data_IF_874532443587
#
_entry.id   IF_874532443587
#
_cell.length_a   1.000
_cell.length_b   1.000
_cell.length_c   1.000
_cell.angle_alpha   90.00
_cell.angle_beta   90.00
_cell.angle_gamma   90.00
#
_symmetry.space_group_name_H-M   'P 1'
#
loop_
_entity.id
_entity.type
_entity.pdbx_description
1 polymer ?
#
# COMPACT_ATOMS: atom_id res chain seq x y z
N UNK A 1 -11.79 -32.64 5.69
CA UNK A 1 -10.37 -31.89 4.93
C UNK A 1 -11.51 -30.25 4.87
N UNK A 2 -10.50 -29.31 5.96
CA UNK A 2 -11.02 -28.09 6.15
C UNK A 2 -10.67 -27.63 4.38
N UNK A 3 -11.42 -26.50 3.92
CA UNK A 3 -11.35 -25.56 3.05
C UNK A 3 -9.68 -24.67 3.13
N UNK A 4 -8.69 -24.87 2.33
CA UNK A 4 -7.64 -23.97 2.29
C UNK A 4 -8.17 -22.36 2.81
N UNK A 5 -7.57 -21.84 3.94
CA UNK A 5 -7.68 -19.99 4.56
C UNK A 5 -7.71 -19.25 3.45
N UNK A 6 -8.55 -18.39 3.81
CA UNK A 6 -8.40 -17.55 2.08
C UNK A 6 -7.73 -16.18 2.54
N UNK A 7 -6.65 -15.80 2.54
CA UNK A 7 -6.26 -14.34 3.08
C UNK A 7 -6.88 -13.68 2.36
N UNK A 8 -7.12 -12.37 3.36
CA UNK A 8 -7.63 -11.43 3.19
C UNK A 8 -6.43 -10.19 2.64
N UNK A 9 -6.47 -9.29 1.38
CA UNK A 9 -5.60 -8.18 1.39
C UNK A 9 -6.61 -6.91 1.07
N UNK A 10 -6.14 -6.23 2.02
CA UNK A 10 -6.39 -4.50 2.01
C UNK A 10 -5.63 -4.30 0.77
N UNK A 11 -5.89 -3.74 -0.41
CA UNK A 11 -5.12 -3.25 -1.57
C UNK A 11 -5.29 -1.70 -1.37
N UNK A 12 -4.47 -0.72 -1.66
CA UNK A 12 -4.38 0.73 -1.73
C UNK A 12 -3.82 1.22 -3.05
N UNK A 13 -4.54 1.33 -3.67
CA UNK A 13 -4.11 1.59 -5.49
C UNK A 13 -3.88 2.94 -5.63
N UNK A 14 -2.88 3.74 -6.74
CA UNK A 14 -3.19 5.10 -6.88
C UNK A 14 -4.59 4.82 -8.09
N UNK A 15 -5.04 6.02 -8.41
CA UNK A 15 -5.79 5.62 -9.52
C UNK A 15 -5.09 6.17 -10.51
N UNK A 16 -5.08 5.62 -11.71
CA UNK A 16 -4.29 5.85 -12.65
C UNK A 16 -5.39 6.89 -14.08
N UNK A 17 -4.20 8.11 -14.64
CA UNK A 17 -4.76 9.03 -14.77
C UNK A 17 -5.30 8.33 -16.17
N UNK A 18 -6.91 8.15 -16.31
CA UNK A 18 -7.40 8.93 -17.70
C UNK A 18 -8.99 9.47 -17.68
N UNK A 19 -8.86 10.74 -17.77
CA UNK A 19 -9.67 11.57 -18.30
C UNK A 19 -10.71 11.41 -18.46
N UNK A 20 -12.03 11.88 -18.02
CA UNK A 20 -13.49 11.55 -18.26
C UNK A 20 -14.53 12.87 -17.74
N UNK A 21 -14.59 13.39 -18.77
CA UNK A 21 -14.96 14.82 -18.42
C UNK A 21 -16.54 14.42 -18.29
N UNK A 22 -17.33 14.52 -16.60
CA UNK A 22 -18.68 14.60 -16.67
C UNK A 22 -19.27 15.64 -15.24
N UNK A 23 -19.99 16.06 -15.57
CA UNK A 23 -20.67 17.59 -14.98
C UNK A 23 -20.42 17.50 -13.27
N UNK A 24 -20.69 18.18 -12.80
CA UNK A 24 -21.17 18.40 -10.81
C UNK A 24 -22.47 18.43 -11.41
N UNK A 25 -23.42 18.02 -10.05
CA UNK A 25 -24.44 18.10 -8.81
C UNK A 25 -24.43 17.25 -8.15
N UNK A 26 -24.71 17.93 -6.87
CA UNK A 26 -25.10 17.14 -5.68
C UNK A 26 -24.34 16.12 -4.54
N UNK A 27 -24.32 16.29 -3.43
CA UNK A 27 -24.39 16.08 -2.18
C UNK A 27 -24.08 14.38 -2.33
N UNK A 28 -23.23 13.84 -2.13
CA UNK A 28 -23.17 12.32 -1.87
C UNK A 28 -22.54 12.58 -0.49
N UNK A 29 -23.26 11.17 0.22
CA UNK A 29 -23.13 10.47 1.69
C UNK A 29 -21.82 9.82 1.91
N UNK A 30 -21.38 9.94 3.44
CA UNK A 30 -20.03 9.10 3.47
C UNK A 30 -19.48 7.81 2.50
N UNK A 31 -18.29 7.49 2.38
CA UNK A 31 -18.04 6.92 1.48
C UNK A 31 -18.30 5.16 2.54
N UNK A 32 -19.05 4.30 1.85
CA UNK A 32 -18.97 3.02 2.00
C UNK A 32 -18.16 2.52 1.43
N UNK A 33 -16.90 1.77 1.62
CA UNK A 33 -16.26 0.76 0.66
C UNK A 33 -16.80 -0.41 0.09
N UNK A 34 -16.49 -0.30 -1.42
CA UNK A 34 -16.79 -1.49 -1.84
C UNK A 34 -15.92 -2.57 -2.48
N UNK A 35 -16.37 -3.55 -1.28
CA UNK A 35 -15.94 -5.14 -2.02
C UNK A 35 -16.31 -5.45 -2.85
N UNK A 36 -15.17 -6.00 -3.57
CA UNK A 36 -15.62 -7.22 -5.05
C UNK A 36 -14.93 -8.25 -4.74
N UNK A 37 -15.50 -9.40 -5.15
CA UNK A 37 -14.89 -10.77 -4.67
C UNK A 37 -14.03 -10.80 -6.39
N UNK A 38 -12.48 -11.53 -5.93
CA UNK A 38 -11.73 -11.53 -7.65
C UNK A 38 -12.71 -12.31 -8.35
N UNK A 39 -13.86 -12.32 -9.01
CA UNK A 39 -14.45 -12.90 -9.88
C UNK A 39 -14.51 -12.16 -11.29
N UNK A 40 -13.53 -12.48 -12.27
CA UNK A 40 -13.51 -11.94 -13.70
C UNK A 40 -14.23 -10.81 -13.82
N UNK A 41 -14.59 -9.68 -13.25
CA UNK A 41 -15.51 -7.99 -13.20
C UNK A 41 -14.57 -6.88 -13.10
N UNK A 42 -14.21 -6.18 -14.39
CA UNK A 42 -13.34 -5.62 -14.83
C UNK A 42 -13.04 -4.19 -14.33
N UNK A 43 -12.30 -3.99 -13.22
CA UNK A 43 -11.62 -2.71 -12.46
C UNK A 43 -9.77 -2.99 -12.79
N UNK A 44 -9.42 -2.02 -13.91
CA UNK A 44 -7.96 -2.33 -14.16
C UNK A 44 -6.85 -2.32 -12.74
N UNK A 45 -6.47 -3.24 -12.38
CA UNK A 45 -5.77 -2.86 -10.88
C UNK A 45 -5.98 -4.39 -10.24
N UNK A 46 -7.15 -5.03 -9.92
CA UNK A 46 -7.40 -6.49 -9.53
C UNK A 46 -7.10 -7.92 -10.03
N UNK A 47 -6.76 -8.02 -11.31
CA UNK A 47 -5.89 -9.23 -12.01
C UNK A 47 -5.29 -9.78 -11.13
N UNK A 48 -3.74 -8.82 -10.79
CA UNK A 48 -2.55 -9.67 -10.53
C UNK A 48 -2.97 -10.83 -8.96
N UNK A 49 -3.95 -9.97 -8.63
CA UNK A 49 -4.38 -10.70 -7.09
C UNK A 49 -5.38 -11.72 -7.36
N UNK A 50 -5.94 -12.32 -8.20
CA UNK A 50 -6.86 -13.61 -8.37
C UNK A 50 -5.71 -14.78 -8.35
N UNK A 51 -4.88 -14.68 -8.64
CA UNK A 51 -4.00 -16.15 -8.25
C UNK A 51 -3.57 -16.16 -6.81
N UNK A 52 -3.88 -15.28 -5.72
CA UNK A 52 -3.56 -15.41 -4.41
C UNK A 52 -4.83 -16.26 -3.26
N UNK A 53 -5.64 -16.44 -4.28
CA UNK A 53 -7.06 -17.00 -3.14
C UNK A 53 -7.06 -16.09 -2.14
N UNK A 54 -7.09 -14.68 -2.17
CA UNK A 54 -7.30 -13.33 -1.37
C UNK A 54 -9.24 -13.25 -1.42
N UNK A 55 -9.71 -12.50 -1.18
CA UNK A 55 -10.39 -11.27 -0.42
C UNK A 55 -9.46 -10.29 -0.85
N UNK A 56 -10.19 -9.39 -1.90
CA UNK A 56 -9.39 -7.84 -2.06
C UNK A 56 -10.18 -6.90 -1.29
N UNK A 57 -10.05 -6.10 -0.49
CA UNK A 57 -10.57 -4.90 -0.17
C UNK A 57 -9.68 -3.71 -0.69
N UNK A 58 -10.52 -3.16 -1.80
CA UNK A 58 -9.85 -1.84 -2.03
C UNK A 58 -10.60 -0.53 -1.64
N UNK A 59 -10.12 0.21 -0.87
CA UNK A 59 -11.07 1.20 -0.52
C UNK A 59 -10.73 2.59 -1.52
N UNK A 60 -11.91 3.25 -1.42
CA UNK A 60 -11.42 4.62 -2.58
C UNK A 60 -11.73 5.40 -1.54
N UNK A 61 -9.96 5.78 -0.97
CA UNK A 61 -9.69 7.19 -0.32
C UNK A 61 -9.34 8.42 -1.46
N UNK A 62 -9.80 9.27 -0.40
CA UNK A 62 -9.63 10.47 -1.09
C UNK A 62 -8.10 11.17 -1.02
N UNK A 63 -8.81 11.67 -2.32
CA UNK A 63 -7.32 12.09 -3.40
C UNK A 63 -6.67 13.40 -2.96
N UNK A 64 -5.63 13.93 -3.59
CA UNK A 64 -4.92 14.84 -2.85
C UNK A 64 -5.17 15.66 -4.79
N UNK A 65 -5.54 16.62 -4.95
CA UNK A 65 -5.42 18.12 -3.84
C UNK A 65 -6.39 18.67 -3.12
N UNK A 66 -7.70 17.96 -3.42
CA UNK A 66 -9.05 18.13 -2.51
C UNK A 66 -8.71 17.84 -1.28
N UNK A 67 -8.18 16.63 -0.87
CA UNK A 67 -8.15 16.21 0.28
C UNK A 67 -6.62 15.83 0.51
N UNK A 68 -5.32 16.42 1.07
CA UNK A 68 -4.24 16.49 1.22
C UNK A 68 -3.86 15.66 2.18
N UNK A 69 -2.76 14.60 2.57
CA UNK A 69 -2.00 14.26 3.96
C UNK A 69 -2.62 15.35 4.90
N UNK A 70 -3.03 14.55 6.39
CA UNK A 70 -3.48 12.77 6.13
C UNK A 70 -4.46 11.80 5.40
N UNK A 71 -5.42 12.72 4.87
CA UNK A 71 -6.61 12.02 4.67
C UNK A 71 -6.76 10.84 4.25
N UNK A 72 -5.66 10.70 2.86
CA UNK A 72 -5.49 9.01 2.50
C UNK A 72 -5.45 7.84 3.38
N UNK A 73 -4.52 8.37 4.81
CA UNK A 73 -3.87 7.52 5.79
C UNK A 73 -5.41 7.09 6.27
N UNK A 74 -6.05 8.48 7.04
CA UNK A 74 -7.27 8.36 7.44
C UNK A 74 -8.28 7.04 7.05
N UNK A 75 -8.41 7.58 5.76
CA UNK A 75 -9.51 6.44 4.82
C UNK A 75 -8.89 4.75 5.06
N UNK A 76 -7.33 4.64 4.32
CA UNK A 76 -6.59 3.39 4.86
C UNK A 76 -6.94 2.84 6.21
N UNK A 77 -6.90 3.47 7.46
CA UNK A 77 -7.42 3.09 9.01
C UNK A 77 -8.71 3.24 8.96
N UNK A 78 -9.24 3.91 8.67
CA UNK A 78 -11.25 3.85 8.41
C UNK A 78 -11.86 2.24 7.79
N UNK A 79 -10.88 1.68 6.91
CA UNK A 79 -11.24 0.55 6.03
C UNK A 79 -10.69 -0.85 7.12
N UNK A 80 -10.03 -0.30 7.80
CA UNK A 80 -9.54 -1.33 8.53
C UNK A 80 -10.98 -1.46 9.74
N UNK A 81 -11.12 -0.34 10.46
CA UNK A 81 -12.11 -0.28 11.18
C UNK A 81 -13.41 -0.63 10.69
N UNK A 82 -13.43 -0.52 9.71
CA UNK A 82 -15.02 -0.90 9.10
C UNK A 82 -14.64 -2.37 8.39
N UNK A 83 -13.35 -3.23 8.43
CA UNK A 83 -13.27 -4.70 8.71
C UNK A 83 -13.34 -5.29 9.63
N UNK A 84 -12.59 -4.36 10.65
CA UNK A 84 -13.44 -4.90 12.15
C UNK A 84 -14.63 -4.73 12.42
N UNK A 85 -15.11 -3.75 11.83
CA UNK A 85 -17.07 -3.77 12.24
C UNK A 85 -17.49 -4.97 11.61
N UNK A 86 -16.96 -5.25 10.48
CA UNK A 86 -17.84 -6.77 9.93
C UNK A 86 -17.56 -8.07 10.51
N UNK A 87 -16.08 -8.15 10.95
CA UNK A 87 -15.49 -8.97 12.14
C UNK A 87 -16.88 -9.47 13.55
N UNK A 88 -16.94 -8.44 13.37
CA UNK A 88 -17.61 -7.94 15.44
C UNK A 88 -19.58 -8.14 14.78
N UNK A 89 -19.76 -7.88 13.90
CA UNK A 89 -21.10 -7.74 13.02
C UNK A 89 -21.78 -9.13 13.79
N UNK A 90 -22.97 -8.65 14.60
CA UNK A 90 -23.82 -9.65 14.82
C UNK A 90 -24.49 -10.61 13.99
N UNK A 91 -24.85 -9.67 12.97
CA UNK A 91 -25.66 -10.00 12.09
C UNK A 91 -24.90 -9.88 10.61
N UNK A 92 -23.50 -10.05 10.15
CA UNK A 92 -22.54 -10.08 9.23
C UNK A 92 -23.38 -10.74 7.91
N UNK A 93 -23.08 -9.96 6.96
CA UNK A 93 -22.98 -9.85 5.57
C UNK A 93 -22.03 -11.08 4.92
N UNK A 94 -22.68 -12.04 4.61
CA UNK A 94 -22.49 -13.56 4.42
C UNK A 94 -21.30 -13.69 3.55
N UNK A 95 -21.15 -12.24 2.30
CA UNK A 95 -20.46 -12.65 1.12
C UNK A 95 -19.24 -12.27 1.77
N UNK A 96 -18.64 -11.82 2.56
CA UNK A 96 -17.32 -11.03 3.33
C UNK A 96 -16.90 -12.64 4.49
N UNK A 97 -18.20 -12.47 5.17
CA UNK A 97 -17.31 -13.61 6.27
C UNK A 97 -17.37 -15.04 6.14
N UNK A 98 -18.05 -15.59 5.10
CA UNK A 98 -17.89 -16.92 4.57
C UNK A 98 -16.69 -17.37 4.21
N UNK A 99 -16.21 -15.78 3.51
CA UNK A 99 -14.54 -16.27 3.18
C UNK A 99 -13.58 -15.50 3.02
N UNK A 100 -13.69 -14.27 4.07
CA UNK A 100 -12.21 -13.70 4.57
C UNK A 100 -11.94 -14.38 5.66
N UNK A 101 -10.70 -14.67 5.84
CA UNK A 101 -9.89 -14.82 7.24
C UNK A 101 -9.40 -13.50 8.45
N UNK A 102 -10.34 -12.90 8.99
CA UNK A 102 -9.76 -11.93 9.59
C UNK A 102 -9.01 -12.02 10.58
N UNK A 103 -8.48 -13.11 11.12
CA UNK A 103 -6.60 -13.99 11.62
C UNK A 103 -6.23 -13.46 10.74
N UNK A 104 -6.55 -13.37 9.56
CA UNK A 104 -5.11 -13.72 8.28
C UNK A 104 -5.15 -12.45 7.16
N UNK A 105 -4.81 -11.16 7.94
CA UNK A 105 -5.05 -9.84 7.34
C UNK A 105 -4.14 -9.33 6.68
N UNK A 106 -3.42 -9.03 5.26
CA UNK A 106 -2.23 -8.26 4.83
C UNK A 106 -2.58 -6.84 4.22
N UNK A 107 -1.77 -5.98 4.05
CA UNK A 107 -2.03 -4.64 3.59
C UNK A 107 -0.75 -4.73 2.99
N UNK A 108 -1.50 -4.27 2.12
CA UNK A 108 -0.88 -3.95 0.32
C UNK A 108 -1.18 -2.53 -0.03
N UNK A 109 -0.02 -1.89 -0.87
CA UNK A 109 -0.20 -0.80 -1.56
C UNK A 109 1.01 -0.53 -2.56
N UNK A 110 0.53 0.36 -3.61
CA UNK A 110 1.78 0.50 -5.40
C UNK A 110 1.97 1.86 -4.71
N UNK A 111 2.79 2.76 -4.60
CA UNK A 111 3.71 3.63 -4.82
C UNK A 111 3.00 4.37 -3.70
N UNK A 112 1.93 5.74 -3.77
CA UNK A 112 1.48 6.24 -2.65
C UNK A 112 0.89 5.14 -1.51
N UNK A 113 0.22 4.05 -2.35
CA UNK A 113 -0.36 3.16 -1.68
C UNK A 113 0.51 2.55 -0.68
N UNK A 114 1.94 2.70 -0.93
CA UNK A 114 3.07 1.48 -0.19
C UNK A 114 3.61 2.88 0.73
N UNK A 115 3.20 4.19 1.25
CA UNK A 115 3.42 5.11 1.75
C UNK A 115 2.43 4.72 2.71
N UNK A 116 1.13 4.63 2.15
CA UNK A 116 -0.09 4.48 3.21
C UNK A 116 0.13 3.61 4.11
N UNK A 117 0.45 2.38 3.37
CA UNK A 117 0.47 0.83 4.25
C UNK A 117 1.53 1.11 5.19
N UNK A 118 2.83 1.75 5.15
CA UNK A 118 3.74 1.68 5.93
C UNK A 118 2.72 2.97 7.24
N UNK A 119 2.51 3.62 7.08
CA UNK A 119 1.70 4.19 7.86
C UNK A 119 0.30 4.01 8.28
N UNK A 120 0.34 3.07 8.12
CA UNK A 120 -0.71 2.03 8.53
C UNK A 120 0.03 1.10 9.85
N UNK A 121 1.02 0.32 9.12
CA UNK A 121 1.97 -0.41 10.05
C UNK A 121 2.77 0.26 11.37
N UNK A 122 3.23 1.48 10.98
CA UNK A 122 3.07 2.25 11.93
C UNK A 122 2.37 2.32 13.30
N UNK A 123 1.61 3.06 12.64
CA UNK A 123 -0.19 3.24 13.51
C UNK A 123 -0.60 2.14 14.25
N UNK A 124 -0.75 0.83 13.79
CA UNK A 124 -1.61 -0.35 14.25
C UNK A 124 -0.35 -0.91 15.15
N UNK A 125 0.43 -1.08 14.51
CA UNK A 125 1.76 -1.80 15.04
C UNK A 125 2.05 -3.68 15.48
N UNK A 126 2.81 -4.44 15.68
CA UNK A 126 2.54 -5.78 15.44
C UNK A 126 1.93 -5.91 17.26
N UNK A 127 1.27 -7.26 17.11
CA UNK A 127 0.42 -7.23 17.88
C UNK A 127 -1.02 -6.61 18.65
N UNK A 128 -1.07 -5.45 18.06
CA UNK A 128 -2.23 -4.73 18.68
C UNK A 128 -3.05 -5.55 18.74
N UNK A 129 -3.81 -5.34 19.90
CA UNK A 129 -5.06 -5.91 20.30
C UNK A 129 -6.53 -5.00 19.61
N UNK A 130 -6.14 -4.00 19.21
CA UNK A 130 -7.07 -2.31 18.93
C UNK A 130 -7.91 -3.22 17.78
N UNK A 131 -7.31 -4.03 17.03
CA UNK A 131 -8.15 -4.64 15.78
C UNK A 131 -8.90 -5.35 15.67
N UNK A 132 -8.63 -5.96 16.91
CA UNK A 132 -9.36 -7.63 16.99
C UNK A 132 -10.76 -7.78 16.92
N UNK A 133 -11.47 -8.68 16.16
CA UNK A 133 -10.87 -10.01 15.93
C UNK A 133 -9.62 -9.85 14.79
N UNK A 134 -9.56 -8.97 13.80
CA UNK A 134 -8.76 -8.46 13.05
C UNK A 134 -7.20 -8.59 13.15
N UNK A 135 -6.25 -9.91 12.69
CA UNK A 135 -5.21 -9.65 12.88
C UNK A 135 -4.13 -9.23 11.39
N UNK A 136 -3.39 -8.28 11.51
CA UNK A 136 -2.58 -7.90 10.56
C UNK A 136 -1.35 -8.95 10.74
N UNK A 137 -1.01 -9.38 9.80
CA UNK A 137 0.17 -10.83 9.57
C UNK A 137 1.17 -9.93 8.66
N UNK A 138 1.59 -8.93 7.82
CA UNK A 138 1.93 -8.75 7.39
C UNK A 138 1.68 -7.40 6.10
N UNK A 139 2.92 -6.74 5.60
CA UNK A 139 2.37 -5.45 5.20
C UNK A 139 3.41 -5.67 4.18
N UNK A 140 2.83 -5.46 2.95
CA UNK A 140 3.37 -5.37 1.06
C UNK A 140 3.60 -4.20 0.55
N UNK A 141 4.88 -3.51 0.46
CA UNK A 141 4.72 -1.82 0.19
C UNK A 141 5.69 -2.14 -1.71
N UNK A 142 4.59 -2.02 -2.36
CA UNK A 142 5.34 -1.70 -3.80
C UNK A 142 5.33 -0.78 -4.24
N UNK A 143 6.78 -0.17 -4.55
CA UNK A 143 7.60 0.88 -5.08
C UNK A 143 7.12 2.10 -4.36
N UNK A 144 7.70 1.76 -3.07
CA UNK A 144 6.72 2.82 -1.80
C UNK A 144 7.18 3.91 -2.20
N UNK A 145 5.94 4.97 -2.32
CA UNK A 145 6.22 6.27 -2.27
C UNK A 145 6.68 7.06 -1.17
N UNK A 146 7.30 7.19 -0.72
CA UNK A 146 8.30 7.90 0.59
C UNK A 146 9.04 9.11 -0.20
N UNK A 147 9.63 10.68 0.15
CA UNK A 147 10.02 11.54 0.48
C UNK A 147 11.07 12.12 1.13
N UNK A 148 11.77 13.00 0.68
CA UNK A 148 12.62 13.88 1.60
C UNK A 148 13.01 15.12 1.11
N UNK A 149 13.35 16.51 1.36
CA UNK A 149 13.69 17.58 0.56
C UNK A 149 15.07 17.36 -0.08
N UNK A 150 16.15 16.74 0.72
CA UNK A 150 17.43 15.93 0.22
C UNK A 150 17.42 14.96 -1.04
N UNK A 151 17.23 15.38 -2.49
CA UNK A 151 17.39 13.75 -2.99
C UNK A 151 18.40 13.10 -3.14
N UNK A 152 17.67 11.48 -3.14
CA UNK A 152 18.62 10.40 -3.67
C UNK A 152 19.43 10.52 -4.46
N UNK A 153 20.28 9.39 -5.09
CA UNK A 153 21.30 9.08 -6.04
C UNK A 153 20.27 8.93 -7.77
N UNK A 154 19.57 8.07 -7.23
CA UNK A 154 18.26 7.79 -8.10
C UNK A 154 17.60 8.91 -8.68
N UNK A 155 17.33 9.87 -7.45
CA UNK A 155 16.59 10.76 -7.76
C UNK A 155 16.96 12.25 -9.03
N UNK A 156 18.29 12.13 -8.14
CA UNK A 156 19.10 13.59 -8.88
C UNK A 156 19.53 12.86 -9.94
N UNK A 157 19.94 11.87 -10.08
CA UNK A 157 21.24 10.81 -11.39
C UNK A 157 19.80 10.49 -12.18
N UNK A 158 18.67 10.07 -12.19
CA UNK A 158 17.46 9.21 -12.77
C UNK A 158 17.23 9.88 -13.89
N UNK A 159 16.72 8.86 -14.90
CA UNK A 159 16.11 9.30 -16.03
C UNK A 159 15.22 10.12 -16.47
N UNK A 160 15.50 11.69 -17.35
CA UNK A 160 14.58 12.60 -17.26
C UNK A 160 13.38 12.22 -18.00
N UNK A 161 13.68 10.82 -19.03
CA UNK A 161 12.08 10.22 -19.65
C UNK A 161 11.75 9.51 -18.99
N UNK A 162 12.13 8.74 -18.02
CA UNK A 162 11.74 7.68 -17.06
C UNK A 162 9.86 8.19 -16.85
N UNK A 163 9.20 7.06 -16.90
CA UNK A 163 7.57 6.62 -16.55
C UNK A 163 7.29 7.74 -15.21
N UNK A 164 7.80 7.43 -14.20
CA UNK A 164 8.18 8.36 -13.00
C UNK A 164 8.91 8.95 -12.71
N UNK A 165 9.44 10.37 -13.55
CA UNK A 165 10.14 11.21 -13.32
C UNK A 165 10.37 12.44 -12.51
N UNK A 166 11.02 12.88 -12.26
CA UNK A 166 11.52 14.20 -10.95
C UNK A 166 10.48 14.76 -11.00
N UNK A 167 9.78 15.64 -12.13
CA UNK A 167 8.98 16.46 -12.48
C UNK A 167 7.54 16.22 -12.47
N UNK A 168 7.17 14.74 -12.40
CA UNK A 168 5.97 14.27 -11.60
C UNK A 168 6.16 13.74 -10.15
N UNK A 169 7.32 13.50 -9.93
CA UNK A 169 7.32 13.59 -8.44
C UNK A 169 6.99 15.01 -7.29
N UNK A 170 7.67 15.79 -8.18
CA UNK A 170 7.54 17.03 -7.58
C UNK A 170 6.27 17.63 -7.33
N UNK A 171 5.71 17.28 -8.85
CA UNK A 171 3.58 17.71 -8.95
C UNK A 171 3.13 16.56 -7.80
N UNK A 172 3.52 15.59 -7.36
CA UNK A 172 2.75 15.08 -7.02
C UNK A 172 2.95 15.35 -5.20
N UNK A 173 4.31 15.79 -5.29
CA UNK A 173 4.51 16.22 -3.30
C UNK A 173 3.70 17.59 -3.27
N UNK A 174 3.96 18.86 -4.11
CA UNK A 174 3.02 19.76 -4.42
C UNK A 174 1.50 19.37 -3.96
N UNK A 175 1.00 18.47 -4.61
CA UNK A 175 -0.43 18.80 -4.31
C UNK A 175 -0.81 17.94 -2.90
N UNK A 176 -0.10 16.67 -2.75
CA UNK A 176 -0.59 16.47 -1.43
C UNK A 176 0.28 16.46 -0.32
N UNK A 177 1.38 17.38 -0.12
CA UNK A 177 2.00 17.69 1.84
C UNK A 177 0.98 18.87 1.79
N UNK A 178 0.84 18.09 3.04
CA UNK A 178 0.40 19.34 4.21
C UNK A 178 0.36 20.48 3.77
N UNK A 179 -0.43 21.78 4.10
CA UNK A 179 0.08 22.98 3.51
C UNK A 179 1.00 23.73 4.93
N UNK A 180 1.88 24.07 4.07
CA UNK A 180 2.82 25.29 5.05
C UNK A 180 3.99 23.97 5.60
N UNK A 181 4.16 22.64 4.77
CA UNK A 181 5.16 21.63 5.11
C UNK A 181 5.58 21.20 4.22
N UNK A 182 6.72 20.43 3.85
CA UNK A 182 7.77 19.84 2.75
C UNK A 182 7.72 17.99 2.49
N UNK A 183 8.33 17.77 1.99
CA UNK A 183 8.49 16.19 1.63
C UNK A 183 9.30 15.79 2.94
N UNK A 184 10.31 16.27 3.81
CA UNK A 184 10.24 16.07 5.16
C UNK A 184 9.24 15.77 6.51
N UNK A 185 8.11 15.97 5.99
CA UNK A 185 7.18 15.44 6.42
C UNK A 185 6.62 14.20 7.13
N UNK A 186 6.47 13.89 8.48
CA UNK A 186 6.89 12.88 9.43
C UNK A 186 6.04 11.55 8.71
N UNK A 187 4.87 12.01 7.83
CA UNK A 187 3.96 10.95 6.94
C UNK A 187 4.45 10.76 5.83
N UNK A 188 5.21 11.28 5.00
CA UNK A 188 6.24 11.37 3.84
C UNK A 188 7.71 10.64 3.79
N UNK A 189 8.34 11.31 4.49
CA UNK A 189 9.63 10.76 4.86
C UNK A 189 9.90 9.90 6.75
N UNK A 190 10.19 8.51 6.39
CA UNK A 190 9.76 7.92 7.41
C UNK A 190 11.16 7.96 7.99
N UNK A 191 11.95 8.52 7.64
CA UNK A 191 13.51 8.95 8.53
C UNK A 191 14.02 10.47 8.20
N UNK A 192 13.04 11.41 8.15
CA UNK A 192 13.03 12.66 8.67
C UNK A 192 13.59 13.81 9.52
N UNK A 193 14.29 14.52 9.68
CA UNK A 193 14.73 15.74 11.08
C UNK A 193 13.67 15.39 11.90
N UNK A 194 12.16 15.35 11.19
CA UNK A 194 10.43 15.65 12.03
C UNK A 194 10.40 14.01 12.47
N UNK A 195 11.07 12.93 11.53
CA UNK A 195 10.21 11.66 11.80
C UNK A 195 10.38 11.03 13.26
N UNK A 196 9.24 10.68 13.77
CA UNK A 196 9.61 9.80 15.04
C UNK A 196 10.69 8.41 14.48
N UNK A 197 11.37 7.90 16.13
CA UNK A 197 12.03 6.73 16.40
C UNK A 197 11.40 5.95 15.67
N UNK A 198 11.76 4.70 15.30
CA UNK A 198 10.86 3.50 14.92
C UNK A 198 11.16 2.45 15.41
N UNK A 199 12.66 2.17 15.93
CA UNK A 199 13.35 1.81 16.42
C UNK A 199 12.34 1.01 17.93
N UNK A 200 11.85 1.50 18.86
CA UNK A 200 10.80 1.58 19.78
C UNK A 200 9.22 0.80 19.42
N UNK A 201 8.94 1.19 17.60
CA UNK A 201 7.46 0.93 17.40
C UNK A 201 7.56 -0.78 16.62
N UNK A 202 6.90 -1.36 17.46
CA UNK A 202 6.72 -3.04 16.83
C UNK A 202 6.25 -3.29 15.60
N UNK A 203 6.72 -3.65 14.20
CA UNK A 203 6.02 -3.74 13.29
C UNK A 203 6.03 -5.21 12.85
N UNK A 204 4.85 -5.78 11.87
CA UNK A 204 4.53 -7.13 11.26
C UNK A 204 5.98 -7.23 10.04
N UNK A 205 6.00 -8.48 9.78
CA UNK A 205 6.75 -8.56 8.52
C UNK A 205 6.12 -7.59 7.59
N UNK A 206 7.21 -6.89 6.79
CA UNK A 206 7.33 -6.20 5.94
C UNK A 206 7.98 -6.27 4.73
N UNK A 207 7.60 -6.64 3.55
CA UNK A 207 7.88 -7.16 2.22
C UNK A 207 8.13 -5.70 1.16
N UNK A 208 9.39 -5.32 0.95
CA UNK A 208 9.45 -3.75 -0.05
C UNK A 208 10.04 -4.13 -1.24
N UNK A 209 9.02 -3.93 -2.31
CA UNK A 209 9.58 -4.48 -3.65
C UNK A 209 9.68 -3.10 -4.53
N UNK A 210 11.05 -3.07 -5.28
CA UNK A 210 11.52 -1.97 -6.11
C UNK A 210 11.75 -2.37 -7.14
N UNK A 211 11.29 -1.45 -8.32
CA UNK A 211 12.07 -1.72 -9.72
C UNK A 211 13.80 -1.39 -10.00
N UNK A 212 14.92 -1.60 -10.05
CA UNK A 212 16.17 -1.46 -10.35
C UNK A 212 16.31 -0.28 -10.99
N UNK A 213 15.35 0.03 -12.18
CA UNK A 213 15.18 1.49 -12.82
C UNK A 213 14.19 2.54 -12.56
N UNK A 214 13.38 2.41 -11.29
CA UNK A 214 12.59 3.04 -10.34
C UNK A 214 13.29 4.24 -9.64
N UNK A 215 13.02 5.68 -9.83
CA UNK A 215 13.78 6.73 -9.22
C UNK A 215 13.26 6.79 -7.64
N UNK A 216 12.45 5.85 -7.32
CA UNK A 216 12.46 5.79 -5.73
C UNK A 216 13.10 4.43 -5.26
N UNK A 217 13.71 3.64 -5.84
CA UNK A 217 14.89 2.72 -5.45
C UNK A 217 15.54 3.20 -4.39
N UNK A 218 16.30 4.11 -4.47
CA UNK A 218 17.12 4.58 -3.23
C UNK A 218 16.41 4.62 -1.95
N UNK A 219 15.39 5.41 -2.13
CA UNK A 219 14.34 5.15 -0.85
C UNK A 219 13.76 4.31 -0.33
N UNK A 220 13.57 3.64 -1.04
CA UNK A 220 12.61 2.26 -0.84
C UNK A 220 13.96 1.46 -0.06
N UNK A 221 14.81 1.63 -0.91
CA UNK A 221 16.59 0.79 -0.18
C UNK A 221 16.47 0.48 1.05
N UNK A 222 17.04 2.44 1.48
CA UNK A 222 17.22 3.13 2.48
C UNK A 222 16.45 2.60 3.50
N UNK A 223 15.15 2.96 3.28
CA UNK A 223 14.03 2.56 4.20
C UNK A 223 13.92 0.83 4.45
N UNK A 224 14.27 0.20 3.96
CA UNK A 224 14.77 -1.18 4.08
C UNK A 224 15.68 -1.63 5.22
N UNK A 225 16.79 -1.13 4.69
CA UNK A 225 18.14 -1.40 5.36
C UNK A 225 18.09 -0.69 6.96
N UNK A 226 17.73 0.53 6.90
CA UNK A 226 17.38 1.01 8.59
C UNK A 226 16.47 0.00 9.37
N UNK A 227 15.49 -0.04 9.01
CA UNK A 227 14.58 -0.90 9.53
C UNK A 227 15.12 -2.65 10.19
N UNK A 228 15.83 -2.67 9.24
CA UNK A 228 16.51 -4.29 9.28
C UNK A 228 17.44 -3.91 10.17
N UNK A 229 18.59 -2.91 10.29
CA UNK A 229 19.09 -2.05 10.89
C UNK A 229 18.31 -2.47 12.48
N UNK A 230 17.66 -1.98 12.97
CA UNK A 230 16.60 -1.19 14.20
C UNK A 230 15.96 -2.99 14.27
N UNK A 231 16.16 -4.01 13.68
CA UNK A 231 15.98 -5.95 13.83
C UNK A 231 14.94 -5.68 14.03
N UNK A 232 13.83 -5.14 12.83
CA UNK A 232 12.45 -5.53 12.22
C UNK A 232 12.60 -6.44 11.06
N UNK A 233 11.54 -7.16 11.05
CA UNK A 233 11.47 -8.15 9.83
C UNK A 233 11.16 -7.68 8.33
N UNK A 234 12.30 -7.37 7.74
CA UNK A 234 12.16 -6.82 6.59
C UNK A 234 12.27 -7.69 5.56
N UNK A 235 11.76 -7.45 4.64
CA UNK A 235 12.42 -8.43 3.07
C UNK A 235 12.28 -7.61 2.00
N UNK A 236 13.52 -7.20 0.90
CA UNK A 236 13.78 -6.34 -0.08
C UNK A 236 13.91 -7.17 -1.20
N UNK A 237 13.07 -6.71 -1.90
CA UNK A 237 13.15 -7.26 -3.33
C UNK A 237 13.43 -6.07 -4.16
N UNK A 238 14.34 -6.42 -4.98
CA UNK A 238 14.84 -5.51 -6.66
C UNK A 238 14.51 -5.96 -7.58
N UNK A 239 13.52 -5.76 -8.72
CA UNK A 239 13.77 -6.24 -9.91
C UNK A 239 14.43 -5.55 -10.83
N UNK A 240 15.52 -5.97 -11.13
CA UNK A 240 16.29 -5.48 -12.38
C UNK A 240 15.61 -5.22 -13.42
N UNK A 241 16.23 -4.31 -14.16
CA UNK A 241 15.66 -3.42 -15.29
C UNK A 241 13.93 -2.67 -15.72
N UNK A 242 13.15 -2.64 -14.31
CA UNK A 242 11.91 -2.59 -14.10
C UNK A 242 11.93 -1.63 -13.24
N UNK A 243 10.71 -0.74 -14.28
CA UNK A 243 10.35 0.90 -13.73
C UNK A 243 9.32 1.18 -12.90
N UNK A 244 8.92 1.86 -12.18
CA UNK A 244 8.03 2.67 -11.48
C UNK A 244 6.85 1.31 -11.60
N UNK A 245 6.04 0.91 -10.56
CA UNK A 245 4.81 0.25 -11.09
C UNK A 245 4.76 -0.87 -12.34
N UNK A 246 5.92 -1.01 -12.70
CA UNK A 246 5.63 -2.20 -13.53
C UNK A 246 5.01 -2.93 -13.44
N UNK A 247 4.41 -3.69 -12.83
CA UNK A 247 3.59 -4.74 -12.10
C UNK A 247 1.78 -4.40 -12.75
N UNK A 248 1.60 -3.04 -12.47
CA UNK A 248 0.58 -2.12 -12.82
C UNK A 248 0.55 -1.89 -14.19
N UNK A 249 1.40 -1.46 -15.02
CA UNK A 249 1.25 -1.32 -16.57
C UNK A 249 1.35 -2.47 -17.20
N UNK A 250 1.84 -3.63 -17.10
CA UNK A 250 1.82 -4.85 -17.60
C UNK A 250 2.26 -6.02 -16.25
N UNK A 251 0.89 -6.82 -15.95
CA UNK A 251 0.50 -7.45 -15.41
C UNK A 251 1.03 -8.35 -15.63
N UNK A 252 0.81 -9.09 -17.35
CA UNK A 252 1.17 -10.68 -17.75
C UNK A 252 2.71 -10.68 -18.14
N UNK A 253 3.29 -9.85 -18.23
CA UNK A 253 4.82 -9.48 -18.11
C UNK A 253 5.60 -10.82 -17.07
N UNK A 254 6.47 -11.24 -17.34
CA UNK A 254 7.09 -12.55 -16.54
C UNK A 254 7.82 -11.55 -15.13
N UNK A 255 8.17 -10.31 -15.59
CA UNK A 255 8.24 -9.49 -14.10
C UNK A 255 7.55 -9.49 -13.08
N UNK A 256 6.21 -8.81 -13.35
CA UNK A 256 4.87 -8.93 -12.64
C UNK A 256 4.47 -10.35 -12.27
N UNK A 257 4.56 -12.10 -13.03
CA UNK A 257 4.44 -12.86 -12.57
C UNK A 257 5.00 -13.04 -11.48
N UNK A 258 6.41 -13.30 -11.53
CA UNK A 258 7.44 -13.64 -10.46
C UNK A 258 6.95 -12.26 -9.44
N UNK A 259 6.59 -11.46 -10.07
CA UNK A 259 6.64 -10.94 -8.53
C UNK A 259 5.31 -10.81 -7.48
N UNK A 260 4.01 -11.64 -8.18
CA UNK A 260 3.27 -12.37 -7.59
C UNK A 260 3.42 -13.68 -6.74
N UNK A 261 4.83 -14.47 -7.52
CA UNK A 261 4.91 -15.32 -6.56
C UNK A 261 5.99 -15.16 -5.62
N UNK A 262 6.38 -14.32 -5.60
CA UNK A 262 7.12 -13.75 -4.06
C UNK A 262 6.34 -13.07 -3.05
N UNK A 263 5.05 -12.45 -3.88
CA UNK A 263 3.99 -12.40 -2.45
C UNK A 263 3.31 -13.47 -1.95
N UNK A 264 2.69 -14.35 -2.61
CA UNK A 264 2.51 -15.88 -2.76
C UNK A 264 3.50 -16.05 -1.55
N UNK A 265 4.72 -16.39 -1.74
CA UNK A 265 5.79 -16.84 -0.31
C UNK A 265 5.28 -15.87 0.43
N UNK A 266 5.47 -14.65 0.58
CA UNK A 266 5.91 -13.84 1.53
C UNK A 266 4.64 -14.07 2.80
N UNK A 267 2.91 -13.88 1.80
CA UNK A 267 1.50 -14.29 2.31
C UNK A 267 1.70 -16.02 3.06
N UNK A 268 2.45 -16.93 2.36
CA UNK A 268 2.43 -18.07 3.26
C UNK A 268 3.82 -18.23 3.75
N UNK A 269 4.63 -18.11 4.12
CA UNK A 269 5.16 -17.65 5.66
C UNK A 269 5.07 -16.79 6.60
N UNK A 270 4.11 -16.28 6.30
CA UNK A 270 3.61 -15.22 7.13
C UNK A 270 2.33 -15.88 7.85
N UNK A 271 1.63 -16.29 6.98
CA UNK A 271 -0.32 -16.76 7.22
C UNK A 271 0.00 -17.54 8.79
N UNK A 272 0.58 -17.93 9.23
CA UNK A 272 1.10 -19.23 10.25
C UNK A 272 0.91 -18.57 11.93
#
# INVERSE_FOLDING_TARGET
PLPPTTTTTIQTSSPSSTTSTAAASASAPEPTPSATTAAAGSRRGSKPWCELQAVVIAPDYRLAPEDRLPAAIEDGYTALKWLQGQALAEEPDTWLTDVADFGNVFISGDSAGGNIAHNLAVRVGAGSVELGPVVVKGYVLLAPFFGGTVLCESEANGPVDAFLNLELIDRFWRLSVPVGDTTDHPLINPFGPSSKDLEPVALDPVLVVVGGSDLLKDRAKVYAEKLTEMGKKIEYVEFEGQQHGFFTIDPEAEPAKKLMGVIKRFIAENSS
#
